data_IF_467965980861
#
_entry.id   IF_467965980861
#
_cell.length_a   1.000
_cell.length_b   1.000
_cell.length_c   1.000
_cell.angle_alpha   90.00
_cell.angle_beta   90.00
_cell.angle_gamma   90.00
#
_symmetry.space_group_name_H-M   'P 1'
#
loop_
_entity.id
_entity.type
_entity.pdbx_description
1 polymer ?
#
# COMPACT_ATOMS: atom_id res chain seq x y z
N UNK A 1 -12.73 7.74 13.59
CA UNK A 1 -13.20 7.73 12.10
C UNK A 1 -11.90 7.19 11.57
N UNK A 2 -11.98 5.99 10.96
CA UNK A 2 -11.07 5.67 10.25
C UNK A 2 -10.66 5.84 8.78
N UNK A 3 -9.76 6.98 8.05
CA UNK A 3 -9.10 6.50 6.68
C UNK A 3 -8.38 5.63 6.27
N UNK A 4 -8.73 5.20 5.34
CA UNK A 4 -7.73 3.70 5.01
C UNK A 4 -7.47 3.85 3.30
N UNK A 5 -6.06 3.52 2.67
CA UNK A 5 -5.86 2.89 1.63
C UNK A 5 -7.34 2.38 0.49
N UNK A 6 -7.91 2.95 -0.61
CA UNK A 6 -8.77 2.43 -0.83
C UNK A 6 -8.63 1.43 -1.87
N UNK A 7 -9.32 0.10 -2.30
CA UNK A 7 -8.88 -1.19 -3.13
C UNK A 7 -7.62 -1.73 -3.14
N UNK A 8 -6.98 -2.16 -1.75
CA UNK A 8 -6.00 -2.49 -1.93
C UNK A 8 -5.90 -3.42 -0.37
N UNK A 9 -5.74 -4.86 -0.25
CA UNK A 9 -6.07 -5.92 0.74
C UNK A 9 -4.84 -5.17 1.96
N UNK A 10 -3.79 -4.77 1.85
CA UNK A 10 -3.41 -4.09 3.00
C UNK A 10 -4.19 -3.01 3.66
N UNK A 11 -4.38 -1.94 2.90
CA UNK A 11 -5.18 -0.45 3.90
C UNK A 11 -6.98 -1.52 3.78
N UNK A 12 -7.27 -2.36 3.60
CA UNK A 12 -8.56 -2.87 3.89
C UNK A 12 -8.07 -3.73 5.08
N UNK A 13 -7.09 -4.54 4.97
CA UNK A 13 -6.73 -5.49 6.34
C UNK A 13 -6.13 -4.49 7.43
N UNK A 14 -5.88 -3.57 7.68
CA UNK A 14 -5.34 -1.98 8.28
C UNK A 14 -7.02 -1.62 8.55
N UNK A 15 -7.84 -1.37 7.73
CA UNK A 15 -9.47 -1.11 8.19
C UNK A 15 -9.61 -1.81 9.23
N UNK A 16 -9.93 -3.09 8.79
CA UNK A 16 -10.23 -4.34 9.85
C UNK A 16 -9.88 -4.55 10.86
N UNK A 17 -8.13 -4.44 10.97
CA UNK A 17 -7.70 -4.10 12.54
C UNK A 17 -8.51 -3.35 13.42
N UNK A 18 -8.44 -1.75 12.68
CA UNK A 18 -9.15 -0.90 13.36
C UNK A 18 -10.78 -1.03 13.93
N UNK A 19 -11.32 -1.62 13.23
CA UNK A 19 -12.49 -1.95 13.54
C UNK A 19 -12.70 -2.86 14.18
N UNK A 20 -11.60 -4.12 14.39
CA UNK A 20 -11.53 -5.05 15.23
C UNK A 20 -11.61 -4.68 16.92
N UNK A 21 -11.01 -3.52 16.74
CA UNK A 21 -10.23 -2.64 18.40
C UNK A 21 -10.86 -1.95 18.75
N UNK A 22 -11.41 -0.99 18.05
CA UNK A 22 -12.41 -0.18 18.14
C UNK A 22 -14.13 -0.38 17.89
N UNK A 23 -14.17 -1.55 17.44
CA UNK A 23 -15.91 -2.03 17.27
C UNK A 23 -16.79 -0.93 16.17
N UNK A 24 -17.86 -1.29 16.38
CA UNK A 24 -18.68 -0.16 15.03
C UNK A 24 -18.92 1.01 15.23
N UNK A 25 -18.12 1.49 16.33
CA UNK A 25 -18.91 3.32 16.35
C UNK A 25 -17.74 3.78 15.52
N UNK A 26 -16.38 3.46 14.82
CA UNK A 26 -15.99 3.97 13.74
C UNK A 26 -16.63 4.18 12.72
N UNK A 27 -16.71 5.15 11.69
CA UNK A 27 -16.55 5.73 10.52
C UNK A 27 -15.26 4.95 9.70
N UNK A 28 -15.41 4.25 8.47
CA UNK A 28 -14.98 4.05 7.49
C UNK A 28 -14.80 5.02 6.63
N UNK A 29 -13.88 5.61 5.98
CA UNK A 29 -13.63 6.37 4.64
C UNK A 29 -12.54 5.70 3.64
N UNK A 30 -12.73 5.16 2.82
CA UNK A 30 -11.43 4.89 1.56
C UNK A 30 -11.17 5.67 0.91
N UNK A 31 -9.60 6.28 1.25
CA UNK A 31 -8.84 7.30 1.02
C UNK A 31 -8.32 6.83 -0.49
N UNK A 32 -8.24 8.09 -1.37
CA UNK A 32 -8.17 8.22 -2.32
C UNK A 32 -7.00 9.18 -2.73
N UNK A 33 -5.82 9.29 -3.11
CA UNK A 33 -4.78 10.12 -3.58
C UNK A 33 -5.52 11.06 -4.35
N UNK A 34 -4.88 12.57 -4.10
CA UNK A 34 -5.53 13.32 -4.79
C UNK A 34 -6.73 13.72 -4.14
N UNK A 35 -7.43 12.95 -3.90
CA UNK A 35 -9.08 13.77 -3.59
C UNK A 35 -8.89 14.40 -2.30
N UNK A 36 -9.54 15.40 -2.14
CA UNK A 36 -10.06 15.90 -0.63
C UNK A 36 -10.27 15.19 0.04
N UNK A 37 -10.00 15.25 1.92
CA UNK A 37 -10.31 14.68 3.11
C UNK A 37 -12.28 14.87 3.65
N UNK A 38 -12.82 13.73 3.79
CA UNK A 38 -13.93 14.17 4.71
C UNK A 38 -14.03 14.70 5.43
N UNK A 39 -15.48 15.54 5.99
CA UNK A 39 -15.15 16.06 7.19
C UNK A 39 -14.99 15.35 8.88
N UNK A 40 -13.72 15.93 9.58
CA UNK A 40 -12.93 15.55 10.21
C UNK A 40 -13.46 16.18 11.26
N UNK A 41 -13.86 17.44 11.41
CA UNK A 41 -14.23 18.12 12.40
C UNK A 41 -14.97 17.28 13.76
N UNK A 42 -14.26 17.88 15.09
CA UNK A 42 -14.40 16.97 16.42
C UNK A 42 -13.90 15.69 16.45
N UNK A 43 -13.18 15.38 15.76
CA UNK A 43 -13.39 13.13 15.65
C UNK A 43 -11.89 12.92 15.74
N UNK A 44 -11.56 12.07 16.33
CA UNK A 44 -10.78 11.20 16.68
C UNK A 44 -10.06 10.54 15.25
N UNK A 45 -9.08 10.89 14.44
CA UNK A 45 -9.12 10.64 12.89
C UNK A 45 -7.60 9.56 13.12
N UNK A 46 -7.76 8.13 12.52
CA UNK A 46 -7.12 7.32 12.44
C UNK A 46 -6.57 7.22 10.83
N UNK A 47 -5.73 7.26 10.46
CA UNK A 47 -5.20 6.81 9.19
C UNK A 47 -4.41 5.97 8.70
N UNK A 48 -4.77 4.69 8.09
CA UNK A 48 -4.31 3.64 8.25
C UNK A 48 -3.43 3.27 6.75
N UNK A 49 -2.57 2.69 6.06
CA UNK A 49 -1.66 2.48 4.83
C UNK A 49 -2.00 3.73 3.77
N UNK A 50 -1.90 4.59 4.31
CA UNK A 50 -1.81 5.98 3.57
C UNK A 50 -2.21 7.14 4.15
N UNK A 51 -1.32 8.33 3.65
CA UNK A 51 -1.74 9.59 4.05
C UNK A 51 -1.59 11.07 3.05
N UNK A 52 -2.56 11.74 3.69
CA UNK A 52 -2.40 12.98 2.68
C UNK A 52 -1.72 13.67 2.71
N UNK A 53 -0.96 14.57 1.68
CA UNK A 53 0.11 15.70 1.34
C UNK A 53 0.35 16.38 3.41
N UNK A 54 1.21 16.70 3.15
CA UNK A 54 1.89 17.40 4.58
C UNK A 54 0.69 19.10 4.69
N UNK A 55 0.42 19.42 3.65
CA UNK A 55 -0.60 21.01 4.02
C UNK A 55 -2.13 20.34 4.05
N UNK A 56 -2.19 19.43 3.15
CA UNK A 56 -3.66 18.75 3.95
C UNK A 56 -4.03 18.22 5.12
N UNK A 57 -3.18 17.43 5.89
CA UNK A 57 -2.79 16.68 7.52
C UNK A 57 -2.61 18.31 8.01
N UNK A 58 -1.96 18.91 7.92
CA UNK A 58 -1.81 20.53 8.80
C UNK A 58 -3.09 21.05 8.75
N UNK A 59 -3.66 21.34 7.87
CA UNK A 59 -5.14 22.21 7.58
C UNK A 59 -5.91 21.62 8.13
N UNK A 60 -6.30 19.97 8.12
CA UNK A 60 -7.00 19.13 8.63
C UNK A 60 -7.51 19.50 9.76
N UNK A 61 -5.72 18.79 10.63
CA UNK A 61 -5.51 19.21 12.37
C UNK A 61 -6.34 19.70 13.01
N UNK A 62 -6.51 21.36 12.35
CA UNK A 62 -7.28 22.25 13.52
C UNK A 62 -8.40 22.22 13.43
N UNK A 63 -8.95 20.88 12.86
CA UNK A 63 -10.63 20.55 12.71
C UNK A 63 -10.67 19.24 13.72
N UNK A 64 -9.75 18.29 13.59
CA UNK A 64 -9.80 16.94 14.46
C UNK A 64 -9.83 17.28 15.53
N UNK A 65 -9.81 16.37 16.33
CA UNK A 65 -9.71 15.96 18.07
C UNK A 65 -8.10 15.82 17.89
N UNK A 66 -8.61 14.67 17.37
CA UNK A 66 -6.43 14.03 17.11
C UNK A 66 -6.24 13.57 15.46
N UNK A 67 -5.16 13.05 15.44
CA UNK A 67 -4.84 12.47 14.23
C UNK A 67 -3.99 11.32 14.37
N UNK A 68 -4.14 10.29 14.18
CA UNK A 68 -2.98 9.17 13.92
C UNK A 68 -2.81 8.99 12.80
N UNK A 69 -1.06 8.92 12.11
CA UNK A 69 -1.20 8.48 10.81
C UNK A 69 0.01 6.80 10.80
N UNK A 70 -0.57 5.86 10.30
CA UNK A 70 0.30 4.77 10.71
C UNK A 70 0.41 4.31 8.93
N UNK A 71 1.22 4.16 8.48
CA UNK A 71 1.46 4.20 6.96
C UNK A 71 3.30 3.56 6.71
N UNK A 72 3.68 3.34 5.57
CA UNK A 72 4.61 2.44 4.89
C UNK A 72 4.97 2.82 3.90
N UNK A 73 4.56 4.29 3.18
CA UNK A 73 5.10 4.81 2.22
C UNK A 73 6.15 5.61 2.33
N UNK A 74 7.00 5.40 1.45
CA UNK A 74 8.48 6.32 1.60
C UNK A 74 8.04 7.65 1.59
N UNK A 75 7.63 7.81 0.42
CA UNK A 75 7.19 9.36 -0.11
C UNK A 75 6.20 10.05 1.45
N UNK A 76 5.52 9.33 1.52
CA UNK A 76 4.72 9.87 2.42
C UNK A 76 5.23 10.25 4.42
N UNK A 77 6.63 9.31 4.45
CA UNK A 77 7.68 9.53 5.10
C UNK A 77 7.89 10.72 5.39
N UNK A 78 8.91 10.86 3.81
CA UNK A 78 9.73 11.92 3.24
C UNK A 78 8.71 13.20 3.35
N UNK A 79 7.63 13.38 3.01
CA UNK A 79 6.70 14.47 3.34
C UNK A 79 6.40 14.77 4.54
N UNK A 80 5.65 13.89 5.33
CA UNK A 80 5.21 13.84 6.92
C UNK A 80 6.36 14.59 7.97
N UNK A 81 7.74 13.95 7.49
CA UNK A 81 8.54 14.04 8.81
C UNK A 81 8.84 15.16 9.42
N UNK A 82 8.03 16.33 9.37
CA UNK A 82 8.06 17.26 10.02
C UNK A 82 7.41 17.69 10.94
N UNK A 83 5.94 15.72 11.55
CA UNK A 83 5.38 15.90 12.64
C UNK A 83 6.34 15.06 13.18
N UNK A 84 5.63 14.85 14.82
CA UNK A 84 6.56 14.07 15.47
C UNK A 84 6.26 12.74 15.37
N UNK A 85 7.71 11.66 15.12
CA UNK A 85 7.36 10.22 15.13
C UNK A 85 7.45 9.79 16.49
N UNK A 86 6.34 8.44 16.39
CA UNK A 86 6.14 7.62 17.05
C UNK A 86 6.29 6.03 16.92
N UNK A 87 6.36 4.90 17.93
CA UNK A 87 6.56 3.85 17.16
C UNK A 87 5.04 3.00 17.69
N UNK A 88 4.54 2.04 16.77
CA UNK A 88 3.75 1.56 17.11
C UNK A 88 3.52 0.22 18.19
N UNK A 89 2.27 0.48 18.61
CA UNK A 89 1.95 -0.34 19.98
C UNK A 89 2.54 0.58 21.38
N UNK A 90 3.30 1.27 21.11
CA UNK A 90 3.89 2.45 22.35
C UNK A 90 2.80 3.45 22.33
N UNK A 91 2.18 3.15 24.09
CA UNK A 91 1.41 4.11 24.44
C UNK A 91 1.47 5.58 24.88
N UNK A 92 2.63 4.92 25.73
CA UNK A 92 3.63 6.09 26.30
C UNK A 92 4.90 6.00 26.09
N UNK A 93 5.73 6.47 26.43
CA UNK A 93 7.37 6.23 26.69
C UNK A 93 7.75 5.20 27.06
N UNK A 94 8.47 4.38 26.55
CA UNK A 94 9.33 3.43 27.30
C UNK A 94 10.70 3.73 26.65
N UNK A 95 11.84 3.04 27.59
CA UNK A 95 13.04 3.50 27.33
C UNK A 95 13.13 1.67 27.52
N UNK A 96 14.21 1.24 26.50
CA UNK A 96 14.79 -0.21 26.73
C UNK A 96 15.90 -0.27 27.29
N UNK A 97 16.41 -1.06 27.27
CA UNK A 97 17.57 -1.47 28.31
C UNK A 97 18.66 -0.88 27.91
N UNK A 98 19.15 -0.89 26.27
CA UNK A 98 19.90 0.06 25.43
C UNK A 98 19.82 1.18 25.50
N UNK A 99 19.10 1.96 26.39
CA UNK A 99 19.02 3.27 26.53
C UNK A 99 18.06 4.20 25.15
N UNK A 100 17.61 3.11 24.64
CA UNK A 100 16.69 3.70 23.20
C UNK A 100 15.76 4.27 23.89
N UNK A 101 14.50 5.55 23.44
CA UNK A 101 13.92 5.77 23.56
C UNK A 101 12.36 5.69 22.55
N UNK A 102 11.65 4.55 23.05
CA UNK A 102 10.32 3.69 22.13
C UNK A 102 9.33 5.48 22.21
N UNK A 103 9.20 6.29 21.35
CA UNK A 103 8.64 7.48 21.50
C UNK A 103 6.89 6.93 21.58
N UNK A 104 5.71 6.66 22.61
CA UNK A 104 4.56 6.66 22.69
C UNK A 104 3.21 7.94 21.74
N UNK A 105 2.33 7.31 21.41
CA UNK A 105 1.23 8.27 20.88
C UNK A 105 0.91 9.54 21.62
N UNK A 106 0.42 8.93 22.59
CA UNK A 106 0.00 9.53 23.56
C UNK A 106 0.96 11.05 23.69
N UNK A 107 2.29 10.66 23.65
CA UNK A 107 3.59 11.41 23.90
C UNK A 107 3.86 12.39 22.52
N UNK A 108 3.55 12.07 21.51
CA UNK A 108 3.65 12.85 20.30
C UNK A 108 2.34 13.91 20.66
N UNK A 109 0.98 13.39 20.90
CA UNK A 109 0.39 14.20 20.95
C UNK A 109 0.18 15.23 21.80
N UNK A 110 0.72 14.82 23.33
CA UNK A 110 1.06 15.38 24.47
C UNK A 110 1.71 16.70 23.83
N UNK A 111 3.09 16.32 23.09
CA UNK A 111 3.88 17.35 22.54
C UNK A 111 3.87 18.19 21.61
N UNK A 112 2.56 17.84 20.72
CA UNK A 112 1.98 18.83 20.11
C UNK A 112 1.33 19.83 20.57
N UNK A 113 0.57 19.28 21.24
CA UNK A 113 -0.27 20.61 22.59
C UNK A 113 0.39 21.52 23.11
N UNK A 114 1.54 20.91 23.60
CA UNK A 114 2.66 22.30 24.50
C UNK A 114 3.24 23.10 23.50
N UNK A 115 3.28 22.69 22.08
CA UNK A 115 3.76 24.22 21.13
C UNK A 115 2.28 24.60 20.93
N UNK A 116 1.13 24.59 21.48
CA UNK A 116 -0.18 25.40 21.19
C UNK A 116 -0.19 24.75 18.96
N UNK A 117 0.14 23.68 19.19
CA UNK A 117 -0.19 23.04 17.50
C UNK A 117 -1.38 22.10 17.76
N UNK A 118 -1.86 21.54 16.96
CA UNK A 118 -3.07 20.53 16.83
C UNK A 118 -2.18 18.78 17.28
N UNK A 119 -2.61 18.03 17.67
CA UNK A 119 -2.70 16.74 18.07
C UNK A 119 -2.60 16.00 16.87
N UNK A 120 -1.36 16.03 16.05
CA UNK A 120 -0.57 15.02 14.85
C UNK A 120 0.13 14.22 15.42
N UNK A 121 0.14 12.67 15.04
CA UNK A 121 1.31 11.70 15.55
C UNK A 121 1.23 10.83 14.20
N UNK A 122 2.59 10.61 13.44
CA UNK A 122 2.70 10.18 12.67
C UNK A 122 3.34 8.63 13.18
N UNK A 123 3.72 7.56 12.50
CA UNK A 123 4.41 6.02 12.78
C UNK A 123 4.60 5.74 11.29
N UNK A 124 5.92 5.74 10.64
CA UNK A 124 6.67 5.35 9.39
C UNK A 124 7.50 4.19 9.46
N UNK A 125 6.79 2.53 9.15
CA UNK A 125 7.91 1.70 9.00
C UNK A 125 7.67 0.90 7.93
N UNK A 126 8.81 1.30 7.25
CA UNK A 126 8.85 0.51 5.68
C UNK A 126 9.26 -0.55 5.70
N UNK A 127 9.24 -1.80 6.30
CA UNK A 127 10.16 -3.20 6.76
C UNK A 127 8.23 -3.90 7.65
N UNK A 128 6.92 -3.19 7.62
CA UNK A 128 5.72 -3.14 7.90
C UNK A 128 4.87 -3.50 6.95
N UNK A 129 3.84 -3.67 6.42
CA UNK A 129 2.58 -3.28 5.93
C UNK A 129 1.62 -2.56 6.61
N UNK A 130 0.68 -2.00 6.16
CA UNK A 130 -0.06 -0.71 7.03
C UNK A 130 -0.84 -2.08 8.15
N UNK A 131 -1.34 -3.24 7.49
CA UNK A 131 -2.34 -3.71 8.12
C UNK A 131 -1.49 -4.49 9.45
N UNK A 132 0.01 -4.95 9.07
CA UNK A 132 0.40 -5.24 10.91
C UNK A 132 1.30 -4.11 11.47
N UNK A 133 0.84 -2.71 10.91
CA UNK A 133 1.82 -1.77 11.73
C UNK A 133 0.01 -1.51 12.47
N UNK A 134 -1.20 -1.45 12.02
CA UNK A 134 -2.42 -1.33 12.93
C UNK A 134 -2.39 -2.40 13.50
N UNK A 135 -1.79 -3.32 13.64
CA UNK A 135 -2.08 -4.50 14.65
C UNK A 135 -1.15 -4.38 15.59
N UNK A 136 -0.02 -3.76 15.42
CA UNK A 136 1.06 -3.42 16.22
C UNK A 136 0.41 -2.84 17.17
N UNK A 137 -0.08 -1.47 16.51
CA UNK A 137 -0.69 -0.65 17.37
C UNK A 137 -1.85 -1.18 17.97
N UNK A 138 -2.81 -1.68 17.66
CA UNK A 138 -4.12 -2.11 18.35
C UNK A 138 -3.86 -3.05 19.65
N UNK A 139 -3.07 -4.25 19.27
CA UNK A 139 -3.17 -4.95 20.35
C UNK A 139 -1.47 -5.36 20.32
N UNK A 140 -0.72 -4.77 20.61
CA UNK A 140 0.80 -4.87 21.26
C UNK A 140 1.13 -6.38 21.83
N UNK A 141 1.96 -6.78 21.34
CA UNK A 141 2.52 -8.41 21.81
C UNK A 141 1.29 -9.26 21.49
N UNK A 142 0.53 -8.98 21.11
CA UNK A 142 -0.58 -10.36 20.42
C UNK A 142 0.20 -11.07 19.03
N UNK A 143 -0.37 -11.75 19.05
CA UNK A 143 0.21 -13.09 17.50
C UNK A 143 -1.07 -12.21 16.51
N UNK A 144 -0.82 -11.90 15.42
CA UNK A 144 -1.66 -11.31 14.42
C UNK A 144 -2.47 -12.59 13.43
N UNK A 145 -3.20 -12.71 13.05
CA UNK A 145 -3.99 -13.76 12.54
C UNK A 145 -3.03 -14.06 11.15
N UNK A 146 -2.47 -15.11 10.66
CA UNK A 146 -1.82 -15.78 9.60
C UNK A 146 -2.17 -15.00 8.35
N UNK A 147 -3.24 -14.59 7.88
CA UNK A 147 -3.61 -14.11 6.85
C UNK A 147 -3.12 -12.39 6.65
N UNK A 148 -3.29 -11.72 8.26
CA UNK A 148 -2.11 -10.36 8.18
C UNK A 148 -0.99 -10.91 7.77
N UNK A 149 -0.23 -12.06 7.86
CA UNK A 149 1.13 -11.51 7.89
C UNK A 149 1.33 -12.54 6.43
N UNK A 150 0.41 -12.79 5.09
CA UNK A 150 -0.02 -12.83 3.97
C UNK A 150 0.28 -11.86 3.37
N UNK A 151 -0.41 -11.26 3.93
CA UNK A 151 -1.18 -9.43 2.90
C UNK A 151 0.40 -9.13 3.10
N UNK A 152 1.06 -8.49 4.38
CA UNK A 152 2.67 -8.08 4.59
C UNK A 152 3.23 -8.92 3.10
N UNK A 153 3.40 -10.17 3.71
CA UNK A 153 4.26 -11.27 2.51
C UNK A 153 4.47 -10.71 1.29
N UNK A 154 2.77 -10.26 0.66
CA UNK A 154 2.66 -10.08 -0.46
C UNK A 154 2.68 -8.60 -0.97
N UNK A 155 2.26 -7.65 0.17
CA UNK A 155 2.15 -6.58 -0.14
C UNK A 155 4.13 -5.17 0.01
N UNK A 156 4.86 -6.10 0.69
CA UNK A 156 6.12 -5.78 0.82
C UNK A 156 7.07 -6.72 -0.61
N UNK A 157 6.03 -7.58 -1.35
CA UNK A 157 7.27 -8.05 -2.38
C UNK A 157 7.86 -9.21 -2.00
N UNK A 158 7.54 -10.00 -0.97
CA UNK A 158 8.96 -10.70 -0.25
C UNK A 158 8.60 -12.50 -0.64
N UNK A 159 7.06 -12.95 -0.36
CA UNK A 159 6.99 -14.15 -1.16
C UNK A 159 7.87 -15.23 -0.15
N UNK A 160 8.07 -14.98 1.26
CA UNK A 160 9.16 -15.97 2.03
C UNK A 160 7.98 -16.89 2.70
N UNK A 161 6.77 -16.51 2.79
CA UNK A 161 5.67 -17.66 3.34
C UNK A 161 4.94 -18.60 2.16
N UNK A 162 5.07 -20.04 2.57
CA UNK A 162 4.83 -21.11 1.53
C UNK A 162 3.08 -20.93 1.28
N UNK A 163 2.53 -20.42 -0.03
CA UNK A 163 1.41 -20.55 -0.47
C UNK A 163 0.62 -19.08 -0.32
N UNK A 164 1.84 -17.95 -0.15
CA UNK A 164 1.13 -16.45 0.00
C UNK A 164 0.28 -16.13 -1.47
N UNK A 165 0.99 -16.81 -2.66
CA UNK A 165 0.14 -16.18 -3.68
C UNK A 165 -0.64 -16.74 -4.24
N UNK A 166 -1.48 -18.08 -3.62
CA UNK A 166 -2.79 -18.48 -3.64
C UNK A 166 -3.20 -17.98 -3.08
N UNK A 167 -2.92 -17.74 -1.22
CA UNK A 167 -3.88 -17.63 -0.79
C UNK A 167 -4.56 -15.72 -0.70
N UNK A 168 -3.52 -15.38 -1.62
CA UNK A 168 -3.83 -13.88 -1.83
C UNK A 168 -4.54 -13.90 -3.35
N UNK A 169 -4.56 -14.92 -3.90
CA UNK A 169 -5.31 -15.13 -4.90
C UNK A 169 -6.96 -15.38 -4.72
N UNK A 170 -6.89 -16.36 -3.66
CA UNK A 170 -8.46 -16.33 -3.01
C UNK A 170 -8.79 -14.86 -2.42
N UNK A 171 -8.28 -13.95 -1.28
CA UNK A 171 -8.99 -13.06 -0.78
C UNK A 171 -8.93 -12.23 -1.76
N UNK A 172 -7.81 -11.88 -2.95
CA UNK A 172 -8.67 -10.86 -3.91
C UNK A 172 -9.75 -11.26 -4.75
N UNK A 173 -10.63 -12.23 -4.77
CA UNK A 173 -11.15 -13.21 -5.21
C UNK A 173 -12.58 -12.33 -4.44
N UNK A 174 -12.38 -11.99 -3.73
CA UNK A 174 -13.62 -11.62 -2.44
C UNK A 174 -13.96 -9.90 -2.11
N UNK A 175 -14.76 -9.53 -1.86
CA UNK A 175 -15.56 -8.20 -2.28
C UNK A 175 -14.19 -7.64 -0.53
N UNK A 176 -14.47 -6.02 -0.50
CA UNK A 176 -14.28 -5.69 0.73
C UNK A 176 -14.84 -5.61 1.35
N UNK A 177 -15.68 -6.59 2.04
CA UNK A 177 -16.36 -6.73 2.70
C UNK A 177 -15.94 -6.84 4.12
N UNK A 178 -16.69 -5.97 5.49
CA UNK A 178 -15.98 -6.56 6.83
C UNK A 178 -16.40 -7.60 7.16
N UNK A 179 -17.33 -7.98 6.83
CA UNK A 179 -18.07 -9.44 7.56
C UNK A 179 -17.98 -10.49 6.60
N UNK A 180 -17.61 -10.48 5.47
CA UNK A 180 -16.32 -11.56 4.53
C UNK A 180 -14.90 -11.55 5.06
N UNK A 181 -14.21 -10.40 5.67
CA UNK A 181 -12.81 -10.76 5.71
C UNK A 181 -12.76 -11.18 7.15
N UNK A 182 -14.04 -11.11 7.97
CA UNK A 182 -14.10 -11.86 9.46
C UNK A 182 -13.86 -13.19 9.50
N UNK A 183 -14.63 -13.92 8.17
CA UNK A 183 -14.58 -15.36 7.74
C UNK A 183 -13.18 -15.51 7.25
N UNK A 184 -12.64 -14.66 6.41
CA UNK A 184 -11.36 -15.11 5.86
C UNK A 184 -10.24 -14.87 6.95
N UNK A 185 -10.32 -14.07 7.77
CA UNK A 185 -9.60 -13.98 8.91
C UNK A 185 -9.46 -15.33 9.93
N UNK A 186 -10.78 -15.76 10.32
CA UNK A 186 -10.77 -16.91 11.11
C UNK A 186 -10.66 -18.06 10.15
N UNK A 187 -10.05 -17.99 9.01
CA UNK A 187 -10.11 -19.46 8.06
C UNK A 187 -8.77 -19.82 8.78
N UNK A 188 -8.68 -21.52 8.53
CA UNK A 188 -7.74 -21.57 7.85
C UNK A 188 -6.77 -21.90 6.85
N UNK A 189 -5.40 -21.44 6.86
CA UNK A 189 -4.63 -21.27 6.03
C UNK A 189 -4.41 -22.19 4.81
N UNK A 190 -3.98 -23.51 4.86
CA UNK A 190 -4.36 -24.55 4.26
C UNK A 190 -5.51 -24.06 2.75
N UNK A 191 -6.83 -23.97 3.94
CA UNK A 191 -8.22 -24.06 2.95
C UNK A 191 -8.02 -22.85 2.12
N UNK A 192 -7.56 -21.70 2.59
CA UNK A 192 -7.42 -20.17 2.03
C UNK A 192 -6.21 -20.38 1.04
N UNK A 193 -5.14 -21.12 0.83
CA UNK A 193 -4.46 -21.48 -0.57
C UNK A 193 -5.18 -22.79 -1.17
N UNK A 194 -5.70 -23.38 -1.00
CA UNK A 194 -6.48 -24.13 -1.68
C UNK A 194 -7.86 -23.85 -2.77
N UNK A 195 -8.48 -22.88 -2.08
CA UNK A 195 -9.49 -22.09 -2.63
C UNK A 195 -8.63 -21.18 -3.90
N UNK A 196 -7.35 -20.90 -3.53
CA UNK A 196 -6.40 -19.93 -4.44
C UNK A 196 -5.33 -20.56 -5.45
N UNK A 197 -5.60 -22.09 -5.51
CA UNK A 197 -4.09 -22.13 -6.29
C UNK A 197 -4.81 -22.74 -7.45
N UNK A 198 -6.26 -22.89 -7.81
CA UNK A 198 -6.70 -22.97 -9.40
C UNK A 198 -6.55 -21.02 -10.03
N UNK A 199 -6.73 -20.36 -9.27
CA UNK A 199 -6.71 -18.94 -9.67
C UNK A 199 -5.48 -18.69 -10.00
N UNK A 200 -4.24 -19.21 -9.06
CA UNK A 200 -3.07 -18.50 -9.18
C UNK A 200 -2.41 -19.31 -10.42
N UNK A 201 -2.87 -20.79 -10.72
CA UNK A 201 -2.79 -21.23 -11.99
C UNK A 201 -2.94 -20.96 -13.24
N UNK A 202 -4.10 -20.17 -13.33
CA UNK A 202 -4.66 -19.74 -14.01
C UNK A 202 -3.96 -18.14 -14.56
N UNK A 203 -4.05 -17.23 -13.83
CA UNK A 203 -2.98 -16.03 -13.69
C UNK A 203 -1.80 -16.60 -14.66
N UNK A 204 -1.13 -16.92 -14.19
CA UNK A 204 0.51 -17.48 -14.51
C UNK A 204 0.24 -18.30 -16.21
N UNK A 205 -0.54 -18.94 -16.16
CA UNK A 205 -0.81 -19.34 -17.63
C UNK A 205 -1.36 -18.32 -18.39
N UNK A 206 -2.43 -17.48 -17.93
CA UNK A 206 -2.42 -16.67 -19.08
C UNK A 206 -1.44 -15.16 -19.39
N UNK A 207 -0.54 -15.03 -18.23
CA UNK A 207 0.64 -14.08 -18.60
C UNK A 207 1.42 -14.96 -19.13
N UNK A 208 1.86 -15.96 -19.11
CA UNK A 208 2.65 -16.42 -20.12
C UNK A 208 2.23 -16.49 -21.56
N UNK A 209 0.84 -17.46 -21.56
CA UNK A 209 0.52 -17.17 -23.19
C UNK A 209 -0.11 -15.58 -23.64
N UNK A 210 0.12 -15.25 -22.98
CA UNK A 210 -0.35 -13.33 -23.57
C UNK A 210 0.67 -12.52 -23.60
N UNK A 211 1.80 -12.80 -22.75
CA UNK A 211 2.83 -12.24 -23.27
C UNK A 211 4.14 -12.85 -24.19
N UNK A 212 3.62 -14.20 -23.88
CA UNK A 212 3.91 -14.55 -25.58
C UNK A 212 3.46 -14.21 -26.72
N UNK A 213 2.59 -13.69 -27.19
CA UNK A 213 1.82 -12.83 -28.44
C UNK A 213 1.89 -11.30 -28.30
N UNK A 214 1.53 -10.82 -27.12
CA UNK A 214 1.42 -9.11 -26.91
C UNK A 214 2.74 -8.58 -26.64
N UNK A 215 3.94 -8.95 -26.46
CA UNK A 215 5.08 -8.60 -25.85
C UNK A 215 5.99 -8.29 -27.40
N UNK A 216 5.82 -6.83 -27.53
CA UNK A 216 6.98 -5.90 -28.06
C UNK A 216 7.95 -4.94 -27.53
N UNK A 217 8.71 -4.16 -28.15
CA UNK A 217 9.71 -3.09 -27.96
C UNK A 217 9.19 -2.27 -27.96
N UNK A 218 9.62 -1.45 -27.20
CA UNK A 218 9.35 0.36 -27.19
C UNK A 218 10.64 1.09 -26.53
N UNK A 219 11.09 2.54 -26.85
CA UNK A 219 11.54 3.30 -26.40
C UNK A 219 11.48 4.11 -25.33
N UNK A 220 11.09 3.82 -23.84
CA UNK A 220 10.69 4.13 -22.89
C UNK A 220 11.79 4.99 -21.91
N UNK A 221 11.80 6.28 -21.75
CA UNK A 221 12.81 6.83 -21.04
C UNK A 221 14.30 6.92 -21.90
N UNK A 222 14.53 6.24 -22.70
CA UNK A 222 15.76 6.51 -23.83
C UNK A 222 15.70 4.95 -23.74
N UNK A 223 15.36 4.17 -22.85
CA UNK A 223 15.60 2.61 -23.41
C UNK A 223 14.62 1.86 -23.72
N UNK A 224 15.42 0.60 -25.16
CA UNK A 224 14.57 0.09 -25.56
C UNK A 224 14.39 -1.30 -24.68
N UNK A 225 12.92 -1.42 -24.63
CA UNK A 225 12.40 -2.59 -23.29
C UNK A 225 11.06 -3.30 -23.70
N UNK A 226 10.63 -4.52 -22.89
CA UNK A 226 10.13 -5.84 -23.38
C UNK A 226 8.78 -4.32 -23.12
N UNK A 227 7.37 -5.08 -24.07
CA UNK A 227 6.58 -4.10 -23.48
C UNK A 227 5.37 -4.59 -24.04
N UNK A 228 4.28 -5.55 -22.98
CA UNK A 228 2.72 -6.05 -23.53
C UNK A 228 1.64 -5.33 -23.51
N UNK A 229 0.85 -5.20 -24.16
CA UNK A 229 -0.98 -4.50 -24.21
C UNK A 229 -1.57 -5.96 -22.91
N UNK A 230 -1.93 -5.05 -21.80
CA UNK A 230 -2.10 -6.04 -20.71
C UNK A 230 -2.97 -5.66 -19.99
N UNK A 231 -4.34 -6.14 -19.80
CA UNK A 231 -5.09 -5.74 -18.57
C UNK A 231 -4.56 -5.16 -17.35
N UNK A 232 -5.07 -3.64 -16.46
CA UNK A 232 -3.94 -3.60 -15.43
C UNK A 232 -3.89 -4.80 -14.15
N UNK A 233 -4.40 -5.71 -14.58
CA UNK A 233 -5.00 -7.14 -13.42
C UNK A 233 -3.83 -7.72 -13.28
N UNK A 234 -3.29 -7.78 -15.10
CA UNK A 234 -2.32 -8.74 -14.81
C UNK A 234 -0.49 -8.23 -15.06
N UNK A 235 -0.69 -6.94 -14.78
CA UNK A 235 0.61 -6.10 -15.25
C UNK A 235 2.30 -6.46 -13.99
N UNK A 236 1.81 -6.43 -12.76
CA UNK A 236 2.20 -6.73 -12.00
C UNK A 236 3.27 -7.84 -12.20
N UNK A 237 2.71 -8.99 -12.35
CA UNK A 237 3.64 -10.25 -12.71
C UNK A 237 4.02 -10.31 -14.35
N UNK A 238 3.30 -9.87 -14.95
CA UNK A 238 3.64 -9.98 -16.45
C UNK A 238 4.87 -8.92 -16.16
N UNK A 239 4.92 -7.51 -16.07
CA UNK A 239 5.78 -7.13 -16.05
C UNK A 239 7.30 -7.57 -14.87
N UNK A 240 6.91 -8.39 -14.22
CA UNK A 240 7.92 -9.15 -13.65
C UNK A 240 8.60 -10.01 -14.21
N UNK A 241 7.83 -10.98 -15.16
CA UNK A 241 7.97 -12.06 -15.95
C UNK A 241 9.35 -11.11 -16.97
N UNK A 242 8.37 -10.20 -17.64
CA UNK A 242 9.24 -9.48 -18.88
C UNK A 242 10.76 -8.80 -18.72
N UNK A 243 10.83 -8.17 -16.93
CA UNK A 243 11.90 -7.49 -16.62
C UNK A 243 13.06 -8.60 -16.58
N UNK A 244 13.41 -9.82 -16.77
CA UNK A 244 14.09 -10.72 -16.11
C UNK A 244 15.29 -10.07 -17.32
N UNK A 245 16.39 -10.11 -16.89
CA UNK A 245 17.48 -9.97 -17.72
C UNK A 245 17.37 -8.54 -18.40
N UNK A 246 16.45 -7.86 -18.39
CA UNK A 246 16.07 -6.59 -18.87
C UNK A 246 16.63 -5.03 -18.31
N UNK A 247 16.63 -4.10 -18.33
CA UNK A 247 16.71 -2.38 -17.70
C UNK A 247 15.74 -2.60 -16.81
N UNK A 248 14.30 -2.81 -17.46
CA UNK A 248 12.81 -3.24 -17.00
C UNK A 248 12.14 -3.43 -18.27
N UNK A 249 10.82 -3.72 -17.32
CA UNK A 249 9.70 -3.98 -18.59
C UNK A 249 8.23 -3.04 -18.48
N UNK A 250 7.35 -2.86 -19.32
CA UNK A 250 6.26 -2.12 -19.17
C UNK A 250 5.09 -2.91 -19.53
N UNK A 251 3.91 -2.77 -19.30
CA UNK A 251 2.55 -3.33 -19.17
C UNK A 251 1.93 -1.76 -19.62
N UNK A 252 1.02 -1.73 -20.69
CA UNK A 252 0.01 -0.72 -20.83
C UNK A 252 -1.45 -1.44 -21.21
N UNK A 253 -2.60 -0.36 -20.77
CA UNK A 253 -3.52 -0.48 -21.31
C UNK A 253 -4.55 0.95 -21.81
N UNK A 254 -5.42 1.13 -22.29
CA UNK A 254 -6.02 2.43 -22.39
C UNK A 254 -7.28 2.65 -21.55
N UNK A 255 -7.46 3.98 -21.20
CA UNK A 255 -8.18 4.31 -20.64
C UNK A 255 -8.83 5.69 -21.39
N UNK A 256 -10.33 5.77 -20.90
CA UNK A 256 -10.83 6.97 -21.66
C UNK A 256 -10.14 8.54 -21.85
N UNK A 257 -9.41 8.64 -20.69
CA UNK A 257 -7.78 9.50 -20.95
C UNK A 257 -6.53 9.25 -21.64
N UNK A 258 -6.58 8.47 -22.06
CA UNK A 258 -5.32 7.84 -22.63
C UNK A 258 -4.82 6.58 -22.28
N UNK A 259 -3.32 6.15 -22.77
CA UNK A 259 -2.79 4.93 -22.40
C UNK A 259 -1.79 5.09 -20.68
N UNK A 260 -2.27 3.97 -19.94
CA UNK A 260 -1.30 4.21 -18.85
C UNK A 260 -0.49 3.25 -18.83
N UNK A 261 1.10 3.26 -18.05
CA UNK A 261 1.79 2.26 -18.55
C UNK A 261 2.49 2.01 -17.30
N UNK A 262 2.54 0.85 -16.99
CA UNK A 262 2.89 -0.05 -15.82
C UNK A 262 4.03 -0.55 -15.65
N UNK A 263 5.77 0.19 -15.12
CA UNK A 263 6.45 -0.52 -15.38
C UNK A 263 6.85 -1.13 -14.27
N UNK A 264 7.94 -2.24 -14.37
CA UNK A 264 8.63 -3.17 -13.53
C UNK A 264 9.99 -3.48 -13.67
N UNK A 265 10.63 -3.39 -12.85
CA UNK A 265 12.26 -3.58 -12.41
C UNK A 265 12.45 -4.83 -11.63
N UNK A 266 13.60 -5.01 -11.80
CA UNK A 266 13.85 -6.37 -10.72
C UNK A 266 14.82 -5.20 -9.48
N UNK A 267 16.00 -5.87 -8.70
CA UNK A 267 16.97 -5.19 -7.67
C UNK A 267 18.21 -4.42 -8.60
N UNK A 268 18.84 -5.46 -9.78
CA UNK A 268 19.44 -5.22 -10.53
C UNK A 268 19.39 -4.37 -11.43
N UNK A 269 17.79 -4.30 -11.49
CA UNK A 269 17.16 -3.29 -12.98
C UNK A 269 17.59 -1.58 -12.58
N UNK A 270 16.90 -0.59 -12.99
CA UNK A 270 16.95 0.30 -13.30
C UNK A 270 15.73 0.86 -12.31
N UNK A 271 16.25 2.25 -11.65
CA UNK A 271 14.91 2.69 -10.80
C UNK A 271 13.98 3.29 -11.98
N UNK A 272 12.71 2.30 -11.87
CA UNK A 272 11.84 3.01 -12.83
C UNK A 272 10.74 3.64 -12.10
N UNK A 273 11.06 4.68 -11.04
CA UNK A 273 10.33 5.30 -10.59
C UNK A 273 10.91 6.92 -11.36
N UNK A 274 12.07 6.92 -11.36
CA UNK A 274 12.83 7.85 -11.77
C UNK A 274 12.34 7.85 -13.41
N UNK A 275 12.40 7.28 -14.69
CA UNK A 275 11.46 7.00 -15.86
C UNK A 275 10.19 7.40 -15.58
N UNK A 276 9.04 6.97 -14.85
CA UNK A 276 8.04 7.60 -14.78
C UNK A 276 7.81 9.28 -14.40
N UNK A 277 8.76 9.38 -14.05
CA UNK A 277 8.63 11.06 -13.29
C UNK A 277 8.87 11.88 -14.72
N UNK A 278 9.89 11.32 -15.60
CA UNK A 278 10.20 12.40 -16.86
C UNK A 278 8.77 12.42 -17.82
N UNK A 279 7.71 11.62 -17.43
CA UNK A 279 6.15 11.47 -18.34
C UNK A 279 5.22 11.92 -17.21
N UNK A 280 5.53 12.51 -16.17
CA UNK A 280 5.03 13.16 -15.30
C UNK A 280 3.83 11.61 -14.25
N UNK A 281 4.73 10.57 -14.10
CA UNK A 281 3.94 9.49 -13.13
C UNK A 281 4.95 9.48 -12.15
N UNK A 282 5.20 8.22 -11.40
CA UNK A 282 5.97 7.95 -10.39
C UNK A 282 5.57 6.82 -9.86
N UNK A 283 5.79 6.40 -8.36
CA UNK A 283 6.30 5.29 -7.37
C UNK A 283 7.12 4.86 -6.95
N UNK A 284 7.13 3.46 -7.05
CA UNK A 284 8.74 2.63 -6.44
C UNK A 284 9.61 2.56 -7.40
N UNK A 285 11.11 2.53 -7.07
CA UNK A 285 12.15 1.99 -7.64
C UNK A 285 11.78 1.33 -8.20
N UNK A 286 11.05 -0.63 -7.99
CA UNK A 286 10.33 -1.30 -9.17
C UNK A 286 9.45 -1.42 -9.37
N UNK A 287 8.95 -0.36 -9.00
CA UNK A 287 6.97 -0.38 -9.33
C UNK A 287 6.33 0.93 -9.54
N UNK A 288 6.27 1.40 -11.00
CA UNK A 288 5.85 2.82 -11.19
C UNK A 288 4.94 2.87 -12.52
N UNK A 289 4.77 3.95 -12.60
CA UNK A 289 3.74 3.93 -13.34
C UNK A 289 2.95 5.60 -13.83
N UNK A 290 3.06 5.86 -15.59
CA UNK A 290 2.67 7.17 -16.12
C UNK A 290 1.91 6.96 -16.83
N UNK A 291 0.71 8.13 -17.25
CA UNK A 291 -0.43 8.01 -18.60
C UNK A 291 0.17 9.06 -19.11
N UNK A 292 0.28 8.50 -20.70
CA UNK A 292 0.58 9.35 -21.57
C UNK A 292 -1.17 9.73 -22.57
N UNK A 293 -1.55 11.07 -23.01
CA UNK A 293 -2.55 11.12 -24.30
C UNK A 293 -2.57 10.61 -25.77
N UNK A 294 -3.66 10.11 -25.83
CA UNK A 294 -3.51 9.39 -27.51
C UNK A 294 -2.91 10.84 -28.55
N UNK A 295 -1.97 10.09 -29.29
CA UNK A 295 -1.43 11.06 -30.06
C UNK A 295 0.06 11.31 -29.14
N UNK A 296 0.45 10.99 -27.78
CA UNK A 296 1.81 10.50 -27.56
C UNK A 296 2.61 9.91 -28.69
N UNK A 297 4.01 9.76 -28.54
CA UNK A 297 5.16 9.31 -29.32
C UNK A 297 4.60 7.67 -29.16
N UNK A 298 4.48 7.24 -27.57
CA UNK A 298 4.24 5.74 -27.01
C UNK A 298 2.92 5.28 -27.18
N UNK A 299 1.75 5.78 -28.26
CA UNK A 299 0.16 5.51 -28.14
C UNK A 299 0.27 4.95 -29.67
N UNK A 300 1.76 5.46 -30.73
CA UNK A 300 1.28 4.73 -31.79
C UNK A 300 1.49 3.72 -32.16
#
# INVERSE_FOLDING_TARGET
MCIYHGNCADGFGAAWVVRKALGNQVEFVAGVYGQEPPDVTDKDVIIVDFSYKYDVLARISWKARSIIVLDHHKSAAEDLGRFPPFHAGIRIDGRHADGTVLLGWESAHSFMNMQNAPAIACCFDMNRSGAMLAWDHFFPGQEPPMLLRHIEDRDLWLFKLDGTREIQANLFSYPYDFEVWDKLMAADVETLRSDGAAIERKHHKDIAELVAVMKRRLVIGGHDVPVASLPYTLTSDAGHLMSQGEPFAACYWDTPEGRVFSLRSNDEGLDVSEIAKQYGGGGHRNASGFRVPFGHELTK
#
